data_IF_914809643009
#
_entry.id   IF_914809643009
#
_cell.length_a   1.000
_cell.length_b   1.000
_cell.length_c   1.000
_cell.angle_alpha   90.00
_cell.angle_beta   90.00
_cell.angle_gamma   90.00
#
_symmetry.space_group_name_H-M   'P 1'
#
loop_
_entity.id
_entity.type
_entity.pdbx_description
1 polymer ?
#
# COMPACT_ATOMS: atom_id res chain seq x y z
N UNK A 1 12.36 6.51 -6.65
CA UNK A 1 12.92 7.07 -5.39
C UNK A 1 14.46 7.40 -5.59
N UNK A 2 14.90 6.55 -5.50
CA UNK A 2 16.24 5.95 -5.81
C UNK A 2 16.64 6.35 -7.02
N UNK A 3 16.30 5.95 -8.31
CA UNK A 3 16.71 7.17 -9.51
C UNK A 3 16.41 8.29 -9.43
N UNK A 4 15.34 9.48 -8.97
CA UNK A 4 15.92 10.20 -8.61
C UNK A 4 16.60 11.05 -7.47
N UNK A 5 16.38 10.55 -6.50
CA UNK A 5 17.93 10.68 -5.86
C UNK A 5 19.52 10.55 -6.31
N UNK A 6 19.55 9.32 -7.59
CA UNK A 6 20.74 9.73 -8.24
C UNK A 6 21.45 10.39 -9.51
N UNK A 7 19.89 11.38 -9.71
CA UNK A 7 19.71 12.02 -10.90
C UNK A 7 19.87 13.63 -10.12
N UNK A 8 19.59 13.72 -8.88
CA UNK A 8 19.47 14.72 -8.41
C UNK A 8 20.37 15.08 -7.28
N UNK A 9 21.33 14.04 -7.22
CA UNK A 9 22.60 14.09 -6.43
C UNK A 9 23.53 15.27 -6.71
N UNK A 10 23.92 15.43 -8.34
CA UNK A 10 24.75 16.49 -8.53
C UNK A 10 24.23 18.19 -8.81
N UNK A 11 22.99 17.63 -8.51
CA UNK A 11 22.27 19.28 -8.34
C UNK A 11 21.98 19.50 -6.82
N UNK A 12 22.89 18.79 -6.32
CA UNK A 12 22.97 19.38 -4.03
C UNK A 12 21.68 18.81 -3.82
N UNK A 13 20.32 18.27 -4.25
CA UNK A 13 18.83 18.11 -3.50
C UNK A 13 19.57 16.73 -3.11
N UNK A 14 19.23 16.78 -1.65
CA UNK A 14 19.32 15.72 -0.74
C UNK A 14 17.94 14.75 -0.29
N UNK A 15 18.05 13.76 -0.26
CA UNK A 15 16.82 12.96 -0.14
C UNK A 15 15.46 13.53 1.12
N UNK A 16 16.64 14.51 2.03
CA UNK A 16 15.18 15.01 2.79
C UNK A 16 14.50 15.81 1.84
N UNK A 17 15.28 16.48 0.96
CA UNK A 17 14.49 17.84 0.15
C UNK A 17 13.12 17.07 -0.72
N UNK A 18 13.69 16.04 -1.50
CA UNK A 18 12.65 15.07 -1.80
C UNK A 18 11.14 14.90 -1.24
N UNK A 19 11.45 14.22 -0.18
CA UNK A 19 10.52 13.68 1.06
C UNK A 19 9.69 15.00 1.43
N UNK A 20 10.32 16.22 1.72
CA UNK A 20 10.24 17.27 2.20
C UNK A 20 8.84 17.84 0.93
N UNK A 21 9.03 18.06 -0.12
CA UNK A 21 8.04 17.75 -1.60
C UNK A 21 6.99 17.10 -1.06
N UNK A 22 7.22 15.57 -1.78
CA UNK A 22 6.68 14.28 -1.75
C UNK A 22 5.38 14.25 -1.03
N UNK A 23 5.62 14.43 0.17
CA UNK A 23 4.90 14.74 1.48
C UNK A 23 3.66 15.31 1.51
N UNK A 24 3.56 16.54 1.58
CA UNK A 24 3.07 17.72 0.85
C UNK A 24 2.08 17.80 -0.45
N UNK A 25 2.73 17.46 -1.48
CA UNK A 25 2.49 17.23 -2.49
C UNK A 25 1.13 15.77 -2.64
N UNK A 26 1.63 14.58 -1.80
CA UNK A 26 0.57 13.71 -1.83
C UNK A 26 -0.63 13.83 -0.86
N UNK A 27 -0.52 14.61 0.26
CA UNK A 27 -1.80 15.05 0.71
C UNK A 27 -2.67 15.95 0.39
N UNK A 28 -2.22 16.68 -0.39
CA UNK A 28 -2.96 17.62 -1.51
C UNK A 28 -3.46 16.98 -2.12
N UNK A 29 -2.68 15.94 -3.23
CA UNK A 29 -3.25 15.26 -3.81
C UNK A 29 -4.49 14.48 -3.51
N UNK A 30 -4.36 13.51 -2.38
CA UNK A 30 -4.97 13.17 -1.51
C UNK A 30 -6.54 13.56 -1.48
N UNK A 31 -6.49 14.97 -1.15
CA UNK A 31 -7.27 15.92 -0.68
C UNK A 31 -8.37 16.26 -1.98
N UNK A 32 -7.48 16.41 -2.94
CA UNK A 32 -8.30 16.80 -4.35
C UNK A 32 -8.70 15.79 -4.92
N UNK A 33 -8.46 14.48 -4.91
CA UNK A 33 -9.27 13.03 -5.40
C UNK A 33 -9.75 13.01 -4.70
N UNK A 34 -9.98 13.25 -3.19
CA UNK A 34 -11.18 12.62 -2.49
C UNK A 34 -12.84 13.77 -2.75
N UNK A 35 -11.93 14.83 -2.96
CA UNK A 35 -12.96 16.08 -3.14
C UNK A 35 -13.89 15.61 -4.45
N UNK A 36 -13.11 15.57 -5.07
CA UNK A 36 -13.53 15.54 -7.04
C UNK A 36 -14.27 14.34 -6.95
N UNK A 37 -13.51 13.18 -6.31
CA UNK A 37 -14.53 11.97 -6.36
C UNK A 37 -15.83 11.66 -5.57
N UNK A 38 -15.81 12.78 -4.41
CA UNK A 38 -17.00 12.97 -4.03
C UNK A 38 -18.45 13.76 -4.87
N UNK A 39 -17.41 14.59 -6.15
CA UNK A 39 -18.18 15.08 -7.02
C UNK A 39 -18.59 14.43 -7.70
N UNK A 40 -17.72 13.87 -8.55
CA UNK A 40 -18.43 12.96 -9.56
C UNK A 40 -18.29 11.32 -9.13
N UNK A 41 -19.60 11.57 -9.35
CA UNK A 41 -20.22 10.15 -8.92
C UNK A 41 -21.72 10.22 -8.57
N UNK A 42 -22.70 9.39 -9.07
CA UNK A 42 -23.97 9.65 -8.40
C UNK A 42 -23.55 8.92 -7.38
N UNK A 43 -24.39 8.76 -6.09
CA UNK A 43 -24.20 7.74 -5.14
C UNK A 43 -25.02 6.09 -5.62
N UNK A 44 -24.74 5.12 -5.32
CA UNK A 44 -24.60 3.72 -5.67
C UNK A 44 -26.44 3.51 -5.49
N UNK A 45 -26.89 4.72 -4.37
CA UNK A 45 -28.23 4.17 -4.77
C UNK A 45 -29.64 5.55 -5.78
N UNK A 46 -28.59 6.33 -6.17
CA UNK A 46 -29.26 7.11 -7.48
C UNK A 46 -28.97 6.25 -8.81
N UNK A 47 -28.50 5.62 -9.02
CA UNK A 47 -27.81 4.63 -10.05
C UNK A 47 -28.94 3.81 -10.78
N UNK A 48 -29.70 4.26 -11.95
CA UNK A 48 -30.88 3.58 -12.34
C UNK A 48 -30.23 2.49 -13.24
N UNK A 49 -28.99 1.92 -13.14
CA UNK A 49 -28.45 0.60 -13.63
C UNK A 49 -28.39 -0.36 -12.06
N UNK A 50 -28.17 0.32 -11.10
CA UNK A 50 -28.12 -0.29 -9.46
C UNK A 50 -29.50 -0.78 -9.18
N UNK A 51 -30.74 0.52 -9.74
CA UNK A 51 -31.72 0.24 -8.84
C UNK A 51 -32.73 -1.18 -9.86
N UNK A 52 -32.15 -1.25 -11.27
CA UNK A 52 -32.68 -1.84 -12.41
C UNK A 52 -32.15 -3.74 -11.85
N UNK A 53 -30.82 -3.55 -11.35
CA UNK A 53 -30.41 -4.80 -11.07
C UNK A 53 -30.77 -5.30 -10.00
N UNK A 54 -31.16 -4.38 -8.65
CA UNK A 54 -32.01 -4.65 -7.63
C UNK A 54 -33.04 -5.39 -7.80
N UNK A 55 -33.83 -4.35 -8.39
CA UNK A 55 -34.84 -5.45 -9.04
C UNK A 55 -35.44 -6.23 -9.38
N UNK A 56 -34.75 -6.50 -10.39
CA UNK A 56 -34.28 -7.90 -10.82
C UNK A 56 -33.75 -9.49 -10.12
N UNK A 57 -33.07 -8.96 -8.77
CA UNK A 57 -33.12 -9.49 -8.04
C UNK A 57 -31.27 -10.38 -8.30
N UNK A 58 -30.73 -9.56 -9.17
CA UNK A 58 -29.38 -9.74 -9.61
C UNK A 58 -28.23 -9.02 -8.78
N UNK A 59 -28.56 -8.60 -7.90
CA UNK A 59 -28.32 -7.83 -7.02
C UNK A 59 -28.67 -8.65 -5.45
N UNK A 60 -28.75 -9.67 -4.64
CA UNK A 60 -28.98 -9.37 -3.49
C UNK A 60 -28.62 -8.66 -2.40
N UNK A 61 -29.13 -7.73 -1.71
CA UNK A 61 -28.67 -6.98 -1.00
C UNK A 61 -27.82 -7.41 0.19
N UNK A 62 -26.65 -7.85 0.31
CA UNK A 62 -25.53 -7.78 0.94
C UNK A 62 -26.49 -8.57 2.31
N UNK A 63 -26.59 -9.52 2.67
CA UNK A 63 -26.77 -9.96 4.03
C UNK A 63 -26.81 -9.17 5.24
N UNK A 64 -25.44 -8.26 4.90
CA UNK A 64 -26.04 -7.35 6.04
C UNK A 64 -25.66 -5.73 5.27
N UNK A 65 -26.44 -4.83 4.93
CA UNK A 65 -26.12 -3.78 4.20
C UNK A 65 -25.93 -2.75 5.31
N UNK A 66 -24.58 -2.59 4.45
CA UNK A 66 -23.68 -1.01 4.57
C UNK A 66 -24.88 0.01 4.83
N UNK A 67 -26.28 0.41 5.36
CA UNK A 67 -27.48 1.21 5.47
C UNK A 67 -27.00 1.27 6.87
N UNK A 68 -26.14 1.20 8.01
CA UNK A 68 -26.26 1.50 9.12
C UNK A 68 -24.76 1.56 9.62
N UNK A 69 -24.41 2.37 9.54
CA UNK A 69 -22.70 3.13 10.17
C UNK A 69 -22.70 2.47 11.86
N UNK A 70 -24.07 2.09 12.58
CA UNK A 70 -23.97 1.39 14.10
C UNK A 70 -24.52 -0.07 13.82
N UNK A 71 -24.78 -0.35 12.74
CA UNK A 71 -24.67 -2.15 12.76
C UNK A 71 -24.01 -3.16 11.90
N UNK A 72 -22.96 -2.08 10.72
CA UNK A 72 -21.73 -2.69 10.17
C UNK A 72 -20.40 -2.76 11.27
N UNK A 73 -19.98 -2.34 12.54
CA UNK A 73 -19.54 -3.01 13.54
C UNK A 73 -19.40 -3.91 14.09
N UNK A 74 -20.00 -5.37 13.69
CA UNK A 74 -19.71 -6.74 14.54
C UNK A 74 -18.95 -6.49 15.17
N UNK A 75 -18.85 -7.46 16.55
CA UNK A 75 -17.98 -7.28 17.20
C UNK A 75 -16.84 -7.91 17.04
N UNK A 76 -16.47 -8.50 16.05
CA UNK A 76 -15.37 -9.13 15.52
C UNK A 76 -14.64 -8.20 14.79
N UNK A 77 -15.61 -7.58 13.97
CA UNK A 77 -14.64 -6.33 13.16
C UNK A 77 -14.60 -5.02 13.77
N UNK A 78 -14.80 -5.17 14.37
CA UNK A 78 -14.30 -3.90 15.92
C UNK A 78 -12.68 -4.40 16.37
N UNK A 79 -12.28 -5.60 16.64
CA UNK A 79 -11.57 -6.43 17.09
C UNK A 79 -10.30 -6.68 16.10
N UNK A 80 -10.86 -7.27 15.04
CA UNK A 80 -9.89 -6.98 13.73
C UNK A 80 -9.67 -5.77 13.50
N UNK A 81 -10.12 -4.46 13.96
CA UNK A 81 -9.51 -2.96 13.47
C UNK A 81 -8.28 -2.76 15.19
N UNK A 82 -8.81 -3.15 15.90
CA UNK A 82 -8.19 -2.78 17.29
C UNK A 82 -6.92 -3.60 16.90
N UNK A 83 -6.99 -5.02 16.46
CA UNK A 83 -5.54 -5.52 16.31
C UNK A 83 -4.83 -4.64 15.41
N UNK A 84 -5.16 -4.79 14.56
CA UNK A 84 -4.30 -3.84 13.16
C UNK A 84 -4.18 -2.78 13.30
N UNK A 85 -4.74 -1.46 14.30
CA UNK A 85 -4.10 -0.66 14.40
C UNK A 85 -2.83 -0.94 15.46
N UNK A 86 -2.89 -1.90 16.81
CA UNK A 86 -2.03 -1.84 17.48
C UNK A 86 -0.47 -2.36 16.77
N UNK A 87 -0.75 -3.50 16.22
CA UNK A 87 0.07 -3.53 14.80
C UNK A 87 1.04 -2.28 14.19
N UNK A 88 0.06 -1.35 13.39
CA UNK A 88 0.69 0.15 13.11
C UNK A 88 1.31 0.95 14.06
N UNK A 89 0.47 0.83 14.94
CA UNK A 89 1.11 1.50 16.56
C UNK A 89 2.61 0.89 17.17
N UNK A 90 2.71 -0.58 17.09
CA UNK A 90 3.81 -1.01 16.73
C UNK A 90 5.09 -0.37 16.01
N UNK A 91 4.71 -0.58 15.03
CA UNK A 91 5.34 -0.43 13.97
C UNK A 91 5.69 1.34 14.01
N UNK A 92 5.36 2.10 14.18
CA UNK A 92 5.48 3.19 14.17
C UNK A 92 6.29 3.70 15.90
N UNK A 93 6.28 2.99 16.62
CA UNK A 93 7.21 2.77 18.08
C UNK A 93 8.51 2.23 17.77
N UNK A 94 8.27 1.24 17.06
CA UNK A 94 9.49 0.48 16.61
C UNK A 94 10.78 1.89 15.58
N UNK A 95 9.88 2.41 14.76
CA UNK A 95 10.52 3.04 13.94
C UNK A 95 10.98 4.16 14.33
N UNK A 96 10.53 4.83 15.46
CA UNK A 96 10.63 6.20 16.25
C UNK A 96 11.68 5.42 17.21
N UNK A 97 11.68 5.03 18.00
CA UNK A 97 12.40 4.73 18.90
C UNK A 97 14.05 3.77 18.90
N UNK A 98 14.07 3.66 17.48
CA UNK A 98 15.21 2.51 16.72
C UNK A 98 15.67 1.56 17.02
N UNK A 99 14.45 1.16 17.84
CA UNK A 99 14.51 -0.37 18.69
C UNK A 99 13.54 -1.86 18.01
N UNK A 100 14.82 -1.64 16.66
CA UNK A 100 15.20 -2.95 15.72
C UNK A 100 15.86 -3.92 16.26
N UNK A 101 15.08 -5.41 16.42
CA UNK A 101 15.44 -6.82 16.97
C UNK A 101 17.10 -6.42 16.03
N UNK A 102 17.97 -6.74 16.57
CA UNK A 102 19.74 -6.98 16.10
C UNK A 102 19.28 -8.38 15.80
N UNK A 103 19.62 -8.80 14.95
CA UNK A 103 20.11 -10.32 14.54
C UNK A 103 21.46 -10.72 14.33
N UNK A 104 21.96 -11.72 14.73
CA UNK A 104 23.23 -11.77 14.25
C UNK A 104 22.89 -12.50 12.88
N UNK A 105 23.24 -12.12 11.80
CA UNK A 105 23.95 -12.63 10.38
C UNK A 105 25.47 -12.68 10.67
N UNK A 106 26.00 -13.99 10.00
CA UNK A 106 26.90 -14.83 10.13
C UNK A 106 28.40 -14.13 10.23
N UNK A 107 28.93 -14.61 11.71
CA UNK A 107 30.34 -13.79 11.59
C UNK A 107 30.43 -13.00 13.31
N UNK A 108 29.46 -12.76 13.76
CA UNK A 108 29.31 -12.07 14.80
C UNK A 108 29.06 -10.44 15.02
N UNK A 109 28.33 -9.86 13.78
CA UNK A 109 28.58 -8.69 13.62
C UNK A 109 26.99 -8.45 13.84
N UNK A 110 26.65 -7.62 15.22
CA UNK A 110 25.19 -7.03 15.31
C UNK A 110 25.05 -6.43 14.53
N UNK A 111 24.06 -6.69 13.12
CA UNK A 111 23.70 -5.78 12.19
C UNK A 111 21.98 -5.54 12.70
N UNK A 112 21.61 -3.90 12.53
CA UNK A 112 20.04 -3.85 12.64
C UNK A 112 19.37 -4.24 11.53
N UNK A 113 18.25 -5.24 11.65
CA UNK A 113 17.21 -5.78 11.21
C UNK A 113 16.88 -4.73 9.90
N UNK A 114 16.81 -4.94 8.64
CA UNK A 114 16.60 -4.75 7.68
C UNK A 114 14.88 -4.13 7.76
N UNK A 115 14.73 -2.47 7.59
CA UNK A 115 13.37 -2.30 8.04
C UNK A 115 12.28 -2.88 7.42
N UNK A 116 12.50 -3.04 5.76
CA UNK A 116 11.51 -3.58 5.40
C UNK A 116 11.14 -5.16 5.51
N UNK A 117 11.98 -5.90 6.04
CA UNK A 117 11.99 -7.26 6.67
C UNK A 117 11.25 -7.29 7.73
N UNK A 118 11.78 -6.21 8.53
CA UNK A 118 11.22 -5.78 9.90
C UNK A 118 9.25 -5.79 10.30
N UNK A 119 8.91 -5.08 9.03
CA UNK A 119 7.87 -4.45 8.78
C UNK A 119 6.88 -5.57 8.24
N UNK A 120 7.35 -6.56 7.42
CA UNK A 120 6.95 -7.41 6.78
C UNK A 120 6.19 -8.62 7.91
N UNK A 121 7.71 -8.88 8.55
CA UNK A 121 7.68 -9.96 9.84
C UNK A 121 6.15 -9.72 10.61
N UNK A 122 6.47 -8.34 11.25
CA UNK A 122 5.22 -7.62 12.06
C UNK A 122 3.77 -7.60 11.51
N UNK A 123 3.39 -6.98 9.98
CA UNK A 123 2.49 -7.07 9.30
C UNK A 123 2.02 -8.67 8.91
N UNK A 124 2.66 -9.89 8.59
CA UNK A 124 2.31 -11.09 9.08
C UNK A 124 2.17 -11.46 10.55
N UNK A 125 2.67 -10.88 10.98
CA UNK A 125 2.43 -11.44 12.32
C UNK A 125 0.71 -11.15 12.99
N UNK A 126 0.92 -9.94 12.70
CA UNK A 126 -0.04 -8.99 12.85
C UNK A 126 -1.69 -9.57 11.90
N UNK A 127 -1.58 -10.24 10.33
CA UNK A 127 -2.66 -10.41 10.00
C UNK A 127 -2.79 -12.02 10.60
N UNK A 128 -1.73 -12.79 11.02
CA UNK A 128 -1.70 -13.86 11.37
C UNK A 128 -2.71 -14.34 13.04
N UNK A 129 -2.57 -12.73 13.81
CA UNK A 129 -3.41 -12.79 14.91
C UNK A 129 -4.72 -12.44 14.52
N UNK A 130 -5.10 -11.30 13.34
CA UNK A 130 -6.40 -11.09 13.33
C UNK A 130 -7.00 -12.33 12.72
N UNK A 131 -6.59 -13.07 11.98
CA UNK A 131 -7.08 -14.44 11.67
C UNK A 131 -7.27 -15.67 12.57
N UNK A 132 -6.91 -15.48 13.16
CA UNK A 132 -6.71 -16.24 14.67
C UNK A 132 -7.86 -16.07 15.35
N UNK A 133 -7.79 -14.62 15.63
CA UNK A 133 -8.87 -13.82 17.04
C UNK A 133 -10.27 -13.71 16.40
N UNK A 134 -10.37 -13.60 14.95
CA UNK A 134 -11.91 -13.08 14.33
C UNK A 134 -12.28 -14.98 13.22
N UNK A 135 -11.33 -15.53 14.01
CA UNK A 135 -11.81 -17.37 13.42
C UNK A 135 -11.94 -17.50 11.82
N UNK A 136 -11.38 -16.12 11.51
CA UNK A 136 -11.67 -16.41 9.82
C UNK A 136 -11.02 -17.88 9.03
N UNK A 137 -12.06 -18.35 8.25
CA UNK A 137 -11.17 -19.75 7.81
C UNK A 137 -9.97 -19.27 6.32
N UNK A 138 -8.92 -19.56 7.05
CA UNK A 138 -7.72 -19.47 6.19
C UNK A 138 -7.93 -20.09 4.38
N UNK A 139 -8.77 -20.90 3.73
CA UNK A 139 -9.60 -21.13 2.96
C UNK A 139 -9.82 -19.73 1.97
N UNK A 140 -10.72 -18.83 3.12
CA UNK A 140 -11.61 -17.90 2.46
C UNK A 140 -10.66 -16.42 1.95
N UNK A 141 -9.28 -16.20 2.55
CA UNK A 141 -8.55 -15.07 2.13
C UNK A 141 -8.20 -15.33 0.87
N UNK A 142 -7.90 -16.19 0.02
CA UNK A 142 -7.43 -16.35 -1.25
C UNK A 142 -8.76 -16.00 -2.17
N UNK A 143 -10.15 -16.04 -1.80
CA UNK A 143 -10.99 -15.68 -2.20
C UNK A 143 -11.60 -14.01 -2.10
N UNK A 144 -11.32 -13.82 -1.09
CA UNK A 144 -11.29 -11.94 -0.76
C UNK A 144 -11.08 -11.09 -2.32
N UNK A 145 -12.39 -10.36 -2.85
CA UNK A 145 -12.03 -9.85 -3.78
C UNK A 145 -10.64 -9.13 -3.42
N UNK A 146 -10.68 -8.26 -2.01
CA UNK A 146 -9.43 -7.68 -2.12
C UNK A 146 -7.44 -8.34 -2.35
N UNK A 147 -7.63 -9.49 -1.66
CA UNK A 147 -6.37 -10.17 -2.37
C UNK A 147 -6.25 -10.28 -4.16
N UNK A 148 -7.48 -10.59 -4.75
CA UNK A 148 -7.24 -10.69 -5.81
C UNK A 148 -7.16 -9.22 -6.93
N UNK A 149 -7.63 -8.43 -6.47
CA UNK A 149 -7.11 -6.66 -7.01
C UNK A 149 -6.23 -6.83 -6.53
N UNK A 150 -5.18 -7.09 -5.44
CA UNK A 150 -3.76 -7.17 -5.33
C UNK A 150 -3.18 -7.63 -5.68
N UNK A 151 -3.09 -9.03 -6.42
CA UNK A 151 -2.34 -10.17 -7.56
C UNK A 151 -2.65 -9.35 -8.45
N UNK A 152 -3.69 -8.49 -8.86
CA UNK A 152 -3.39 -8.35 -10.10
C UNK A 152 -2.75 -7.18 -10.84
N UNK A 153 -3.02 -6.43 -9.59
CA UNK A 153 -1.96 -4.92 -9.26
C UNK A 153 -0.61 -5.26 -9.35
N UNK A 154 0.20 -5.86 -8.34
CA UNK A 154 1.25 -6.45 -8.86
C UNK A 154 1.73 -7.11 -10.23
N UNK A 155 0.92 -7.79 -10.58
CA UNK A 155 1.22 -8.14 -12.01
C UNK A 155 1.13 -7.19 -13.01
N UNK A 156 0.27 -6.21 -13.03
CA UNK A 156 0.63 -4.92 -13.57
C UNK A 156 1.65 -4.06 -13.41
N UNK A 157 2.41 -3.92 -12.08
CA UNK A 157 3.00 -3.44 -11.38
C UNK A 157 4.34 -4.08 -12.32
N UNK A 158 4.85 -5.10 -11.88
CA UNK A 158 6.13 -6.15 -12.12
C UNK A 158 5.72 -5.79 -13.80
N UNK A 159 5.02 -5.93 -14.55
CA UNK A 159 4.85 -5.73 -16.00
C UNK A 159 5.81 -4.03 -16.83
N UNK A 160 5.54 -3.35 -16.00
CA UNK A 160 6.21 -2.19 -16.19
C UNK A 160 7.47 -1.78 -15.74
N UNK A 161 7.67 -2.76 -14.27
CA UNK A 161 9.10 -2.07 -13.81
C UNK A 161 9.83 -3.25 -15.13
N UNK A 162 9.27 -4.19 -15.70
CA UNK A 162 10.44 -5.16 -15.95
C UNK A 162 10.59 -4.72 -17.47
N UNK A 163 9.57 -3.58 -18.52
CA UNK A 163 9.39 -3.01 -19.21
C UNK A 163 10.74 -1.97 -19.31
N UNK A 164 10.70 -1.49 -18.19
CA UNK A 164 11.45 -0.34 -18.14
C UNK A 164 12.59 -0.50 -17.63
N UNK A 165 13.26 -1.90 -17.12
CA UNK A 165 14.35 -2.43 -16.92
C UNK A 165 14.99 -3.07 -18.52
N UNK A 166 14.08 -3.99 -19.18
CA UNK A 166 14.63 -3.93 -20.54
C UNK A 166 15.10 -2.67 -21.59
N UNK A 167 14.45 -2.02 -21.51
CA UNK A 167 14.93 -0.50 -22.25
C UNK A 167 16.15 0.11 -21.66
N UNK A 168 16.04 0.30 -19.81
CA UNK A 168 17.31 0.79 -19.89
C UNK A 168 18.52 -0.09 -20.18
N UNK A 169 18.54 -1.92 -19.86
CA UNK A 169 19.50 -2.31 -20.42
C UNK A 169 19.97 -2.16 -21.98
N UNK A 170 18.69 -2.18 -23.18
CA UNK A 170 19.11 -2.01 -24.39
C UNK A 170 19.85 -0.76 -24.85
N UNK A 171 19.25 0.53 -24.31
CA UNK A 171 19.83 1.75 -24.58
C UNK A 171 20.55 2.48 -23.04
N UNK A 172 21.41 1.68 -21.93
CA UNK A 172 21.73 2.35 -20.79
C UNK A 172 22.92 3.20 -21.60
N UNK A 173 24.06 2.82 -22.39
CA UNK A 173 24.81 3.38 -22.87
C UNK A 173 24.34 4.70 -23.43
N UNK A 174 23.21 5.00 -24.09
CA UNK A 174 23.26 6.07 -24.62
C UNK A 174 22.49 7.13 -23.55
N UNK A 175 21.41 6.58 -22.76
CA UNK A 175 20.72 7.28 -21.64
C UNK A 175 22.63 8.27 -20.65
N UNK A 176 23.38 7.16 -20.87
CA UNK A 176 24.45 7.48 -19.91
C UNK A 176 25.27 8.92 -20.28
N UNK A 177 25.44 8.48 -22.02
CA UNK A 177 26.48 9.78 -22.79
C UNK A 177 25.26 11.08 -22.71
N UNK A 178 24.25 10.65 -22.90
CA UNK A 178 23.49 12.01 -23.44
C UNK A 178 23.17 12.35 -21.82
N UNK A 179 22.91 11.97 -20.76
CA UNK A 179 23.08 12.53 -19.50
C UNK A 179 24.29 13.17 -18.95
N UNK A 180 25.17 12.45 -19.37
CA UNK A 180 26.87 13.32 -19.35
C UNK A 180 27.54 14.25 -20.08
N UNK A 181 26.41 14.48 -20.99
CA UNK A 181 26.75 15.75 -22.27
C UNK A 181 25.65 17.27 -21.70
N UNK A 182 25.20 16.45 -21.24
CA UNK A 182 23.33 17.68 -20.78
C UNK A 182 24.01 18.02 -19.51
N UNK A 183 24.71 17.92 -18.64
CA UNK A 183 25.58 18.19 -17.30
C UNK A 183 26.83 19.71 -17.38
N UNK A 184 27.15 19.51 -19.09
CA UNK A 184 28.33 20.80 -19.28
C UNK A 184 27.46 21.53 -19.82
#
# INVERSE_FOLDING_TARGET
MMAMVGLLSPAGFTLGHIILIVLPASIVAILIGAFTMNRIGKELEDDPEFRRRCAQGLILPPPNALGDPAAAATKEGKRSALIFAFGIADIMASGFTGWKPIVVVGGGAMQPLDTTLFIQMVMLATAALIGAACGVPASDIPKSPLLRLGLSAIVMLFGVAWMANTLLAAHGDLIEKTLTEGVH
#
